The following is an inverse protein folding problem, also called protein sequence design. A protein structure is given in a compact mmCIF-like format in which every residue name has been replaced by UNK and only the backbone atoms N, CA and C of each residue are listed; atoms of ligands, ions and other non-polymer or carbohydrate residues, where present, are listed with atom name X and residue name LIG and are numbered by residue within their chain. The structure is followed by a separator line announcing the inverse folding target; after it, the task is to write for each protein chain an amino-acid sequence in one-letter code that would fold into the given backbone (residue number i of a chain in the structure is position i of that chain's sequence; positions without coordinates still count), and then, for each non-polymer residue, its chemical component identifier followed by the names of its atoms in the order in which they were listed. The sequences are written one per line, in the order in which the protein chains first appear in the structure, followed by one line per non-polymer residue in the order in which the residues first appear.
data_IF_267538038073
#
_entry.id   IF_267538038073
#
_cell.length_a   1.000
_cell.length_b   1.000
_cell.length_c   1.000
_cell.angle_alpha   90.00
_cell.angle_beta   90.00
_cell.angle_gamma   90.00
#
_symmetry.space_group_name_H-M   'P 1'
#
loop_
_entity.id
_entity.type
_entity.pdbx_description
1 polymer ?
#
# COMPACT_ATOMS: atom_id res chain seq x y z
N UNK A 1 -14.12 -21.95 34.54
CA UNK A 1 -13.24 -22.93 33.44
C UNK A 1 -12.88 -22.00 32.52
N UNK A 2 -11.56 -21.99 32.59
CA UNK A 2 -10.58 -21.34 31.27
C UNK A 2 -11.73 -21.68 30.11
N UNK A 3 -12.02 -20.81 28.95
CA UNK A 3 -12.79 -20.98 27.95
C UNK A 3 -11.59 -21.52 26.85
N UNK A 4 -12.34 -22.87 26.02
CA UNK A 4 -11.05 -23.29 25.26
C UNK A 4 -11.33 -22.88 23.92
N UNK A 5 -10.65 -22.41 23.00
CA UNK A 5 -10.55 -21.98 21.69
C UNK A 5 -11.36 -23.01 20.73
N UNK A 6 -12.64 -22.78 19.98
CA UNK A 6 -13.17 -23.56 19.15
C UNK A 6 -13.76 -23.43 17.91
N UNK A 7 -13.70 -21.95 17.78
CA UNK A 7 -13.99 -21.06 16.39
C UNK A 7 -13.08 -20.23 16.20
N UNK A 8 -12.29 -19.72 15.20
CA UNK A 8 -11.88 -18.76 14.77
C UNK A 8 -12.46 -17.88 13.61
N UNK A 9 -12.86 -16.85 13.53
CA UNK A 9 -13.80 -16.00 12.64
C UNK A 9 -12.72 -14.77 12.35
N UNK A 10 -12.32 -14.41 10.87
CA UNK A 10 -11.82 -13.01 10.71
C UNK A 10 -12.35 -12.51 9.89
N UNK A 11 -12.27 -11.24 10.09
CA UNK A 11 -13.19 -10.01 9.44
C UNK A 11 -12.36 -9.09 9.11
N UNK A 12 -12.15 -8.44 7.68
CA UNK A 12 -11.12 -7.30 7.21
C UNK A 12 -12.10 -6.26 6.97
N UNK A 13 -11.84 -5.05 8.09
CA UNK A 13 -12.78 -4.00 8.01
C UNK A 13 -12.40 -3.27 6.61
N UNK A 14 -11.96 -3.09 5.59
CA UNK A 14 -11.86 -2.90 4.55
C UNK A 14 -11.40 -4.38 3.48
N UNK A 15 -12.38 -4.88 3.01
CA UNK A 15 -12.19 -6.78 2.31
C UNK A 15 -11.19 -6.27 0.66
N UNK A 16 -11.01 -4.64 0.34
CA UNK A 16 -10.46 -4.09 -1.08
C UNK A 16 -9.96 -2.85 -0.63
N UNK A 17 -8.57 -3.01 -0.64
CA UNK A 17 -8.13 -1.67 -0.78
C UNK A 17 -7.19 -1.77 -2.04
N UNK A 18 -6.67 -0.76 -2.15
CA UNK A 18 -5.65 -0.23 -3.43
C UNK A 18 -4.54 -0.65 -3.47
N UNK A 19 -3.92 -1.68 -4.21
CA UNK A 19 -2.35 -2.30 -4.42
C UNK A 19 -1.35 -1.24 -4.12
N UNK A 20 -1.12 -0.59 -2.65
CA UNK A 20 0.26 0.48 -2.66
C UNK A 20 0.50 0.21 -0.98
N UNK A 21 1.89 0.27 -1.45
CA UNK A 21 2.31 0.12 0.13
C UNK A 21 1.88 0.99 1.46
N UNK A 22 1.07 1.85 0.98
CA UNK A 22 0.67 2.72 1.73
C UNK A 22 -0.88 2.31 2.44
N UNK A 23 -1.37 1.29 1.92
CA UNK A 23 -2.55 0.75 1.92
C UNK A 23 -2.59 -0.17 2.92
N UNK A 24 -3.59 0.05 3.94
CA UNK A 24 -3.47 -0.84 5.47
C UNK A 24 -5.27 -0.64 5.68
N UNK A 25 -5.09 -2.35 6.14
CA UNK A 25 -6.74 -2.18 6.79
C UNK A 25 -6.32 -3.17 8.08
N UNK A 26 -7.46 -2.34 8.71
CA UNK A 26 -7.47 -3.96 9.91
C UNK A 26 -8.09 -5.31 10.01
N UNK A 27 -7.85 -5.97 10.38
CA UNK A 27 -8.43 -7.92 10.69
C UNK A 27 -8.82 -7.82 11.82
N UNK A 28 -10.27 -8.49 12.36
CA UNK A 28 -10.83 -8.53 13.23
C UNK A 28 -10.88 -10.16 13.71
N UNK A 29 -10.54 -10.30 14.29
CA UNK A 29 -10.58 -11.99 14.61
C UNK A 29 -11.10 -11.85 16.23
N UNK A 30 -12.21 -12.99 15.85
CA UNK A 30 -13.53 -13.49 16.79
C UNK A 30 -13.11 -15.09 17.41
N UNK A 31 -12.74 -14.95 18.46
CA UNK A 31 -12.38 -16.75 19.13
C UNK A 31 -13.67 -17.14 19.85
N UNK A 32 -14.42 -17.98 19.66
CA UNK A 32 -15.51 -18.39 20.45
C UNK A 32 -15.12 -20.00 20.94
N UNK A 33 -15.95 -20.05 22.34
CA UNK A 33 -15.50 -21.96 22.54
C UNK A 33 -16.62 -22.55 22.19
N UNK A 34 -17.08 -23.92 22.21
CA UNK A 34 -17.65 -24.71 21.72
C UNK A 34 -19.11 -24.67 21.77
N UNK A 35 -19.16 -23.27 23.05
CA UNK A 35 -20.93 -23.46 23.54
C UNK A 35 -21.24 -21.65 22.55
N UNK A 36 -20.09 -21.11 21.62
CA UNK A 36 -20.40 -20.06 21.05
C UNK A 36 -19.95 -18.79 21.94
N UNK A 37 -18.97 -19.14 23.43
CA UNK A 37 -18.73 -18.27 24.12
C UNK A 37 -17.50 -17.32 23.75
N UNK A 38 -17.81 -16.01 24.01
CA UNK A 38 -16.60 -15.41 23.15
C UNK A 38 -15.02 -15.42 24.57
N UNK A 39 -14.11 -16.20 23.95
CA UNK A 39 -13.07 -16.42 24.29
C UNK A 39 -11.80 -14.74 24.49
N UNK A 40 -11.97 -14.65 25.82
CA UNK A 40 -11.16 -13.11 26.25
C UNK A 40 -9.68 -13.21 26.43
N UNK A 41 -8.88 -14.61 26.66
CA UNK A 41 -7.76 -14.17 27.08
C UNK A 41 -7.16 -15.63 25.48
N UNK A 42 -6.67 -15.02 24.83
CA UNK A 42 -5.63 -16.31 24.12
C UNK A 42 -4.79 -15.29 23.30
N UNK A 43 -3.87 -16.21 23.01
CA UNK A 43 -2.82 -15.51 21.70
C UNK A 43 -2.54 -15.99 20.68
N UNK A 44 -3.47 -14.98 19.42
CA UNK A 44 -3.69 -15.21 18.30
C UNK A 44 -2.86 -14.54 17.44
N UNK A 45 -1.93 -15.73 16.65
CA UNK A 45 -0.72 -15.28 15.96
C UNK A 45 -1.63 -15.51 14.31
N UNK A 46 -0.73 -14.18 13.60
CA UNK A 46 -1.31 -14.36 12.15
C UNK A 46 -0.34 -14.71 11.27
N UNK A 47 -0.42 -15.01 9.97
CA UNK A 47 -0.03 -15.30 8.89
C UNK A 47 -0.56 -14.64 7.83
N UNK A 48 0.34 -14.17 6.67
CA UNK A 48 0.00 -13.34 5.41
C UNK A 48 0.73 -14.24 3.91
N UNK A 49 0.22 -14.54 3.12
CA UNK A 49 1.11 -14.72 2.20
C UNK A 49 1.59 -13.60 1.20
N UNK A 50 1.28 -12.01 1.16
CA UNK A 50 1.78 -11.15 0.60
C UNK A 50 1.44 -9.90 1.38
N UNK A 51 2.69 -9.09 1.35
CA UNK A 51 2.35 -8.12 2.35
C UNK A 51 2.91 -8.37 4.25
N UNK A 52 2.33 -7.28 4.86
CA UNK A 52 2.73 -7.81 6.22
C UNK A 52 2.05 -7.20 7.16
N UNK A 53 1.34 -8.30 8.40
CA UNK A 53 0.50 -8.70 9.38
C UNK A 53 1.00 -8.51 10.74
N UNK A 54 0.58 -7.50 11.33
CA UNK A 54 0.92 -7.95 13.37
C UNK A 54 0.44 -9.06 13.45
N UNK A 55 1.24 -9.53 14.12
CA UNK A 55 1.52 -10.80 15.00
C UNK A 55 1.89 -10.90 16.08
N UNK A 56 1.89 -11.29 16.92
CA UNK A 56 0.24 -11.87 17.47
C UNK A 56 -0.56 -10.71 17.16
N UNK A 57 -1.78 -10.35 17.38
CA UNK A 57 -2.87 -9.60 17.51
C UNK A 57 -3.12 -9.19 18.64
N UNK A 58 -3.21 -7.74 18.77
CA UNK A 58 -3.82 -7.00 19.67
C UNK A 58 -4.86 -7.50 20.25
N UNK A 59 -5.39 -8.17 21.74
CA UNK A 59 -5.81 -8.24 22.37
C UNK A 59 -7.10 -7.23 23.10
N UNK A 60 -8.76 -7.22 22.51
CA UNK A 60 -9.34 -6.11 22.91
C UNK A 60 -10.32 -6.28 24.32
N UNK A 61 -9.79 -7.27 24.84
CA UNK A 61 -10.45 -7.45 25.96
C UNK A 61 -11.48 -8.30 25.81
N UNK A 62 -12.61 -8.02 25.18
CA UNK A 62 -14.07 -8.74 25.13
C UNK A 62 -14.50 -10.08 24.11
N UNK A 63 -13.00 -10.46 24.02
CA UNK A 63 -13.13 -11.76 22.69
C UNK A 63 -12.74 -11.62 21.22
N UNK A 64 -12.60 -10.88 20.91
CA UNK A 64 -12.11 -10.05 19.73
C UNK A 64 -10.51 -9.23 19.56
N UNK A 65 -10.11 -9.29 18.79
CA UNK A 65 -8.16 -9.80 18.36
C UNK A 65 -8.55 -8.75 17.38
N UNK A 66 -7.78 -7.92 17.59
CA UNK A 66 -7.19 -7.10 16.22
C UNK A 66 -5.56 -6.98 15.16
N UNK A 67 -5.69 -7.33 13.96
CA UNK A 67 -4.09 -6.79 13.35
C UNK A 67 -4.09 -6.12 12.51
N UNK A 68 -2.86 -5.19 12.27
CA UNK A 68 -3.27 -4.51 11.35
C UNK A 68 -2.36 -4.41 10.04
N UNK A 69 -3.12 -5.53 8.97
CA UNK A 69 -2.50 -4.98 7.60
C UNK A 69 -1.68 -4.48 6.76
N UNK A 70 -1.08 -4.90 6.39
CA UNK A 70 -0.13 -3.52 5.09
C UNK A 70 0.04 -4.26 3.81
N UNK A 71 -0.68 -3.35 3.03
CA UNK A 71 -0.33 -4.40 1.56
C UNK A 71 0.81 -4.16 0.76
N UNK A 72 0.94 -4.74 -0.67
CA UNK A 72 1.59 -4.72 -1.12
C UNK A 72 1.50 -3.91 -2.62
N UNK A 73 2.21 -3.38 -3.23
CA UNK A 73 1.50 -2.89 -4.36
C UNK A 73 1.51 -3.43 -6.22
N UNK A 74 1.22 -4.88 -5.80
CA UNK A 74 0.89 -5.59 -6.75
C UNK A 74 -0.73 -6.16 -6.46
N UNK A 75 -1.61 -5.41 -7.29
CA UNK A 75 -3.06 -6.35 -7.84
C UNK A 75 -3.05 -7.96 -7.59
N UNK A 76 -3.79 -7.97 -6.69
CA UNK A 76 -4.42 -9.72 -6.46
C UNK A 76 -5.20 -9.75 -5.12
N UNK A 77 -5.44 -10.91 -5.11
CA UNK A 77 -5.83 -11.58 -3.39
C UNK A 77 -4.67 -12.23 -2.77
N UNK A 78 -4.88 -11.59 -1.56
CA UNK A 78 -4.27 -12.25 -0.28
C UNK A 78 -5.15 -12.30 0.48
N UNK A 79 -4.60 -13.81 1.05
CA UNK A 79 -5.12 -14.83 1.85
C UNK A 79 -4.18 -14.46 3.84
N UNK A 80 -5.25 -14.11 4.20
CA UNK A 80 -5.18 -13.60 5.87
C UNK A 80 -5.39 -15.38 6.31
N UNK A 81 -4.80 -15.69 7.26
CA UNK A 81 -4.95 -16.94 8.63
C UNK A 81 -4.78 -16.40 10.02
N UNK A 82 -5.38 -16.96 10.92
CA UNK A 82 -5.12 -16.58 11.99
C UNK A 82 -5.51 -18.42 13.06
N UNK A 83 -4.35 -18.51 14.10
CA UNK A 83 -4.13 -19.81 14.41
C UNK A 83 -4.25 -18.90 16.55
N UNK A 84 -4.73 -19.90 17.18
CA UNK A 84 -5.08 -20.04 18.56
C UNK A 84 -4.04 -20.67 18.88
N UNK A 85 -3.87 -20.64 20.43
CA UNK A 85 -2.41 -21.72 20.75
C UNK A 85 -2.88 -22.88 20.90
N UNK A 86 -4.04 -23.13 20.94
CA UNK A 86 -4.54 -25.03 20.83
C UNK A 86 -4.95 -25.47 19.23
N UNK A 87 -4.23 -24.43 17.98
CA UNK A 87 -4.31 -24.53 17.26
C UNK A 87 -5.38 -24.87 16.42
N UNK A 88 -6.71 -24.05 16.85
CA UNK A 88 -7.88 -23.90 15.66
C UNK A 88 -7.60 -22.24 15.07
N UNK A 89 -8.02 -22.28 13.41
CA UNK A 89 -7.66 -21.65 12.53
C UNK A 89 -8.77 -21.33 12.10
N UNK A 90 -8.79 -19.91 11.04
CA UNK A 90 -9.38 -19.20 10.37
C UNK A 90 -8.66 -18.35 9.80
N UNK A 91 -9.29 -18.03 8.13
CA UNK A 91 -8.62 -16.92 7.35
C UNK A 91 -9.59 -16.28 6.77
N UNK A 92 -9.38 -15.30 5.93
CA UNK A 92 -9.83 -13.98 5.08
C UNK A 92 -9.32 -14.00 4.20
N UNK A 93 -10.00 -13.37 3.15
CA UNK A 93 -9.12 -12.48 1.95
C UNK A 93 -9.37 -10.78 2.01
N UNK A 94 -8.50 -10.72 1.35
CA UNK A 94 -8.30 -8.96 1.07
C UNK A 94 -7.82 -8.98 -0.28
N UNK A 95 -8.87 -7.86 -0.97
CA UNK A 95 -8.50 -7.99 -2.78
C UNK A 95 -7.44 -6.50 -2.36
N UNK A 96 -6.52 -6.70 -3.28
CA UNK A 96 -5.73 -5.69 -3.62
C UNK A 96 -6.22 -5.31 -5.02
N UNK A 97 -6.82 -4.16 -5.09
CA UNK A 97 -7.19 -3.48 -6.40
C UNK A 97 -6.45 -2.81 -7.09
N UNK A 98 -6.65 -2.53 -8.62
CA UNK A 98 -5.53 -1.29 -9.39
C UNK A 98 -6.52 0.05 -8.28
N UNK A 99 -5.19 1.03 -8.37
CA UNK A 99 -5.35 2.24 -7.67
C UNK A 99 -5.16 3.10 -8.25
N UNK A 100 -6.37 3.96 -7.82
CA UNK A 100 -6.94 4.91 -9.22
C UNK A 100 -6.24 6.52 -8.75
N UNK A 101 -5.76 7.09 -9.73
CA UNK A 101 -4.97 8.71 -9.33
C UNK A 101 -6.01 9.08 -9.31
N UNK A 102 -5.57 10.21 -8.29
CA UNK A 102 -6.67 11.50 -7.92
C UNK A 102 -5.89 12.63 -8.43
N UNK A 103 -6.48 13.17 -9.78
CA UNK A 103 -5.52 14.53 -10.55
C UNK A 103 -5.55 15.61 -10.08
N UNK A 104 -6.92 16.02 -8.83
CA UNK A 104 -7.48 16.91 -7.81
C UNK A 104 -6.30 17.20 -6.63
N UNK A 105 -5.57 15.64 -6.35
CA UNK A 105 -4.61 15.58 -4.85
C UNK A 105 -3.19 15.71 -5.32
N UNK A 106 -3.11 14.86 -6.94
CA UNK A 106 -1.77 14.14 -7.43
C UNK A 106 -0.98 15.93 -7.32
N UNK A 107 0.12 15.78 -7.37
CA UNK A 107 1.27 17.13 -7.34
C UNK A 107 1.94 16.97 -8.12
N UNK A 108 2.61 17.82 -9.13
CA UNK A 108 3.50 17.77 -10.13
C UNK A 108 4.57 19.54 -9.30
N UNK A 109 5.81 19.35 -9.22
CA UNK A 109 6.64 19.67 -8.71
C UNK A 109 7.95 19.94 -10.05
N UNK A 110 8.77 21.54 -10.68
CA UNK A 110 9.28 21.24 -11.52
C UNK A 110 10.33 22.00 -10.71
N UNK A 111 11.98 21.83 -10.87
CA UNK A 111 13.08 22.69 -10.53
C UNK A 111 13.65 22.74 -11.66
N UNK A 112 14.25 23.78 -11.83
CA UNK A 112 15.29 23.92 -12.95
C UNK A 112 16.52 24.48 -12.47
N UNK A 113 17.54 23.64 -12.75
CA UNK A 113 19.16 24.00 -12.67
C UNK A 113 19.73 24.90 -13.26
N UNK A 114 19.53 26.42 -12.32
CA UNK A 114 20.10 27.23 -13.36
C UNK A 114 21.45 27.95 -13.86
N UNK A 115 22.57 26.86 -13.27
CA UNK A 115 23.85 26.72 -13.26
C UNK A 115 24.76 26.70 -14.16
N UNK A 116 23.86 25.77 -15.26
CA UNK A 116 24.71 24.93 -16.62
C UNK A 116 24.41 26.21 -17.73
N UNK A 117 25.23 26.39 -18.11
CA UNK A 117 25.61 27.62 -19.58
C UNK A 117 25.16 26.43 -20.51
N UNK A 118 25.43 25.17 -20.53
CA UNK A 118 24.95 24.08 -21.71
C UNK A 118 24.79 23.36 -21.25
N UNK A 119 22.65 23.32 -21.41
CA UNK A 119 22.04 22.08 -21.54
C UNK A 119 21.55 21.66 -19.89
N UNK A 120 21.18 22.88 -19.37
CA UNK A 120 20.49 22.75 -18.08
C UNK A 120 19.70 21.69 -17.68
N UNK A 121 19.30 21.28 -16.49
CA UNK A 121 18.89 19.96 -16.00
C UNK A 121 17.52 20.38 -15.65
N UNK A 122 16.67 19.76 -15.87
CA UNK A 122 14.85 20.17 -15.80
C UNK A 122 15.21 18.90 -14.62
N UNK A 123 14.33 19.19 -13.56
CA UNK A 123 13.94 17.55 -12.62
C UNK A 123 12.42 18.04 -12.00
N UNK A 124 11.25 16.98 -12.40
CA UNK A 124 10.05 16.73 -12.61
C UNK A 124 9.57 16.09 -11.44
N UNK A 125 9.72 16.48 -9.91
CA UNK A 125 8.91 15.89 -8.83
C UNK A 125 7.57 15.13 -8.94
N UNK A 126 6.53 14.34 -9.33
CA UNK A 126 5.65 13.34 -9.17
C UNK A 126 5.07 12.86 -8.27
N UNK A 127 3.93 13.21 -7.32
CA UNK A 127 3.23 12.26 -6.11
C UNK A 127 2.30 12.09 -6.49
N UNK A 128 1.89 11.10 -6.52
CA UNK A 128 0.33 10.44 -7.06
C UNK A 128 0.04 10.08 -5.75
N UNK A 129 -1.85 10.49 -5.59
CA UNK A 129 -2.35 10.20 -4.16
C UNK A 129 -3.50 9.47 -4.97
N UNK A 130 -4.22 9.16 -4.57
CA UNK A 130 -5.69 8.77 -4.75
C UNK A 130 -6.53 9.78 -3.82
N UNK A 131 -7.91 10.04 -3.92
CA UNK A 131 -9.26 10.54 -3.73
C UNK A 131 -8.96 10.88 -2.32
N UNK A 132 -8.81 9.74 -1.26
CA UNK A 132 -8.49 9.63 -0.51
C UNK A 132 -7.27 10.56 0.35
N UNK A 133 -6.32 10.92 -0.68
CA UNK A 133 -4.84 11.11 -0.14
C UNK A 133 -3.92 10.36 0.08
N UNK A 134 -4.31 9.04 -0.22
CA UNK A 134 -3.53 7.93 0.16
C UNK A 134 -2.11 8.02 -1.46
N UNK A 135 -0.86 7.65 -0.41
CA UNK A 135 0.14 7.35 -1.44
C UNK A 135 -0.10 6.32 -2.17
N UNK A 136 -0.08 6.18 -3.30
CA UNK A 136 0.23 5.43 -4.64
C UNK A 136 1.46 5.14 -5.42
N UNK A 137 2.14 3.73 -4.46
CA UNK A 137 3.56 2.98 -5.12
C UNK A 137 2.92 2.25 -6.36
N UNK A 138 4.54 2.53 -6.91
CA UNK A 138 4.74 0.99 -7.92
C UNK A 138 3.80 1.66 -9.08
N UNK A 139 3.63 3.01 -9.49
CA UNK A 139 2.42 3.22 -10.54
C UNK A 139 3.45 4.17 -11.70
N UNK A 140 3.73 3.29 -12.67
CA UNK A 140 4.35 4.11 -13.99
C UNK A 140 3.91 5.48 -14.12
N UNK A 141 4.74 6.26 -14.73
CA UNK A 141 4.51 8.07 -14.72
C UNK A 141 5.54 8.14 -15.91
N UNK A 142 4.42 8.56 -16.67
CA UNK A 142 5.01 8.77 -18.54
C UNK A 142 5.08 10.34 -18.29
N UNK A 143 6.46 10.59 -19.07
CA UNK A 143 6.03 12.64 -19.19
C UNK A 143 5.90 12.92 -21.18
N UNK A 144 5.32 13.33 -21.63
CA UNK A 144 4.70 13.85 -22.67
C UNK A 144 5.65 15.16 -22.78
N UNK A 145 6.77 15.36 -23.78
CA UNK A 145 6.94 17.02 -23.74
C UNK A 145 6.85 17.49 -25.26
N UNK A 146 5.84 18.36 -25.58
CA UNK A 146 6.08 19.12 -26.78
C UNK A 146 6.52 20.40 -26.69
N UNK A 147 7.52 20.88 -28.35
CA UNK A 147 7.17 19.69 -29.68
C UNK A 147 8.43 18.64 -29.04
N UNK A 148 8.61 17.73 -29.22
CA UNK A 148 9.07 16.15 -29.07
C UNK A 148 10.56 16.69 -29.58
N UNK A 149 11.26 17.62 -29.96
CA UNK A 149 12.46 17.99 -30.52
C UNK A 149 13.78 18.02 -29.23
N UNK A 150 14.89 17.02 -29.08
CA UNK A 150 16.08 17.02 -28.87
C UNK A 150 15.66 17.38 -27.12
N UNK A 151 15.00 16.47 -26.75
CA UNK A 151 14.48 16.20 -24.84
C UNK A 151 15.58 14.96 -25.21
N UNK A 152 16.02 14.51 -24.09
CA UNK A 152 16.28 13.53 -23.27
C UNK A 152 15.63 12.88 -22.19
N UNK A 153 14.79 12.23 -22.17
CA UNK A 153 14.11 11.94 -21.49
C UNK A 153 15.03 10.37 -20.94
N UNK A 154 15.17 10.56 -18.92
CA UNK A 154 15.45 9.07 -18.26
C UNK A 154 14.25 8.45 -18.19
N UNK A 155 14.21 7.32 -18.42
CA UNK A 155 12.90 7.05 -18.37
C UNK A 155 12.61 6.50 -16.83
N UNK A 156 11.54 7.26 -16.57
CA UNK A 156 10.75 7.58 -14.75
C UNK A 156 10.79 6.11 -14.33
N UNK A 157 11.10 6.20 -12.77
CA UNK A 157 11.03 4.73 -11.85
C UNK A 157 9.59 4.86 -11.78
N UNK A 158 9.39 3.81 -10.97
CA UNK A 158 7.64 3.59 -10.44
C UNK A 158 7.88 4.55 -9.21
N UNK A 159 6.94 5.05 -8.87
CA UNK A 159 6.29 5.78 -7.58
C UNK A 159 7.12 4.78 -6.52
N UNK A 160 7.47 5.45 -5.51
CA UNK A 160 8.04 4.68 -4.62
C UNK A 160 6.54 4.70 -3.44
N UNK A 161 6.76 4.39 -2.02
CA UNK A 161 5.80 4.50 -0.73
C UNK A 161 5.19 5.33 -0.57
N UNK A 162 5.96 6.66 -0.64
CA UNK A 162 5.77 7.91 -0.76
C UNK A 162 4.87 8.12 -1.69
N UNK A 163 4.18 7.45 -2.71
CA UNK A 163 3.87 7.81 -3.84
C UNK A 163 4.54 8.95 -5.10
N UNK A 164 6.07 9.03 -4.93
CA UNK A 164 6.70 9.89 -5.53
C UNK A 164 7.77 9.55 -6.69
N UNK A 165 7.76 10.04 -7.70
CA UNK A 165 9.01 9.41 -8.57
C UNK A 165 9.39 10.94 -9.08
N UNK A 166 10.44 11.04 -9.68
CA UNK A 166 11.20 12.06 -10.14
C UNK A 166 11.39 11.99 -11.75
N UNK A 167 11.54 12.64 -12.60
CA UNK A 167 12.12 12.69 -14.00
C UNK A 167 12.86 13.84 -14.50
N UNK A 168 14.17 13.05 -14.95
CA UNK A 168 15.01 14.23 -14.91
C UNK A 168 15.49 14.46 -16.63
N UNK A 169 15.29 15.85 -17.15
CA UNK A 169 15.69 15.68 -18.49
C UNK A 169 16.43 16.42 -18.67
N UNK A 170 17.63 16.22 -19.38
CA UNK A 170 18.70 17.94 -20.15
C UNK A 170 17.71 18.34 -21.64
N UNK A 171 17.89 19.72 -21.77
CA UNK A 171 17.44 20.69 -22.49
C UNK A 171 18.53 20.49 -23.27
N UNK A 172 17.97 20.30 -24.47
CA UNK A 172 19.03 20.25 -25.91
C UNK A 172 19.51 21.31 -26.13
N UNK A 173 20.65 21.45 -26.45
CA UNK A 173 21.01 22.96 -26.69
C UNK A 173 20.39 23.66 -28.13
N UNK A 174 19.80 24.83 -28.04
CA UNK A 174 19.04 25.52 -29.09
C UNK A 174 20.35 25.92 -29.63
N UNK A 175 20.26 25.57 -31.36
CA UNK A 175 21.25 26.05 -32.10
C UNK A 175 20.55 27.11 -32.10
N UNK A 176 21.35 28.30 -31.68
CA UNK A 176 21.40 30.02 -32.14
C UNK A 176 22.43 30.08 -33.49
N UNK A 177 21.70 30.21 -34.88
CA UNK A 177 22.35 30.21 -35.81
C UNK A 177 22.32 31.95 -35.97
#
# INVERSE_FOLDING_TARGET
GTSVPAKVELVAEKPAIPASLASTTDIVVTVTDASGKLVKRETVGLTVDKGTIQSPAANNGDGTYTASYAAVDTVGEVQISAITSNGKFGSVSVQLVEPVVSSAKSTLEISIDSNTETGGQISIVVMLLNDDGLPLSGQKVELKVNPEEKVVINPSAKTDKDGKTTITFTAGKSGMK
#
